data_IF_398483568640
#
_entry.id   IF_398483568640
#
_cell.length_a   1.000
_cell.length_b   1.000
_cell.length_c   1.000
_cell.angle_alpha   90.00
_cell.angle_beta   90.00
_cell.angle_gamma   90.00
#
_symmetry.space_group_name_H-M   'P 1'
#
loop_
_entity.id
_entity.type
_entity.pdbx_description
1 polymer ?
#
# COMPACT_ATOMS: atom_id res chain seq x y z
N UNK A 1 36.30 9.46 -5.34
CA UNK A 1 36.00 9.65 -6.66
C UNK A 1 36.07 8.19 -6.87
N UNK A 2 35.32 8.10 -7.07
CA UNK A 2 35.27 5.90 -7.20
C UNK A 2 33.86 5.74 -7.76
N UNK A 3 34.32 5.62 -9.09
CA UNK A 3 32.96 4.73 -9.72
C UNK A 3 32.95 3.02 -8.93
N UNK A 4 31.71 2.38 -8.62
CA UNK A 4 31.44 1.29 -8.41
C UNK A 4 30.55 1.00 -8.76
N UNK A 5 29.78 0.98 -10.12
CA UNK A 5 28.73 0.15 -10.92
C UNK A 5 28.53 -1.18 -9.84
N UNK A 6 27.86 -1.67 -9.10
CA UNK A 6 27.33 -2.85 -9.04
C UNK A 6 26.64 -3.26 -10.14
N UNK A 7 26.85 -4.28 -10.90
CA UNK A 7 25.49 -4.93 -11.86
C UNK A 7 25.03 -6.27 -11.60
N UNK A 8 23.75 -6.06 -11.62
CA UNK A 8 22.73 -7.13 -11.04
C UNK A 8 22.52 -7.62 -12.55
N UNK A 9 23.43 -9.28 -12.17
CA UNK A 9 22.78 -10.05 -13.56
C UNK A 9 21.44 -10.80 -12.82
N UNK A 10 20.88 -11.07 -13.96
CA UNK A 10 19.15 -11.83 -14.02
C UNK A 10 19.02 -12.87 -15.00
N UNK A 11 18.89 -13.89 -14.59
CA UNK A 11 18.81 -15.13 -15.39
C UNK A 11 17.22 -15.21 -15.87
N UNK A 12 17.03 -14.70 -16.85
CA UNK A 12 15.82 -15.09 -17.29
C UNK A 12 15.31 -17.26 -17.50
N UNK A 13 14.99 -18.04 -17.21
CA UNK A 13 14.83 -19.28 -17.15
C UNK A 13 13.73 -19.68 -18.43
N UNK A 14 13.14 -18.69 -19.30
CA UNK A 14 12.35 -18.78 -20.29
C UNK A 14 12.53 -18.77 -21.43
N UNK A 15 14.51 -17.86 -21.48
CA UNK A 15 14.45 -17.37 -23.23
C UNK A 15 16.44 -17.71 -22.66
N UNK A 16 16.79 -19.00 -23.03
CA UNK A 16 18.35 -18.95 -22.96
C UNK A 16 19.48 -18.88 -23.36
N UNK A 17 18.87 -17.56 -24.43
CA UNK A 17 20.02 -16.78 -24.96
C UNK A 17 20.36 -14.89 -24.56
N UNK A 18 19.23 -15.13 -23.66
CA UNK A 18 19.31 -13.52 -23.42
C UNK A 18 20.24 -13.06 -22.18
N UNK A 19 21.57 -12.51 -21.93
CA UNK A 19 22.00 -11.71 -20.87
C UNK A 19 21.58 -10.10 -20.76
N UNK A 20 21.02 -10.21 -19.47
CA UNK A 20 20.56 -8.53 -19.31
C UNK A 20 21.49 -7.81 -18.17
N UNK A 21 21.91 -6.89 -18.65
CA UNK A 21 23.32 -5.74 -17.97
C UNK A 21 22.35 -4.80 -17.27
N UNK A 22 22.45 -4.60 -16.18
CA UNK A 22 21.54 -3.19 -15.38
C UNK A 22 22.50 -2.77 -14.51
N UNK A 23 22.60 -1.17 -14.53
CA UNK A 23 22.79 -0.42 -13.42
C UNK A 23 22.07 0.24 -12.88
N UNK A 24 22.56 0.83 -11.41
CA UNK A 24 21.64 1.64 -10.61
C UNK A 24 21.38 2.82 -10.88
N UNK A 25 21.78 3.61 -12.03
CA UNK A 25 21.73 5.09 -12.36
C UNK A 25 20.41 5.01 -13.89
N UNK A 26 20.84 4.03 -14.49
CA UNK A 26 19.68 3.87 -15.54
C UNK A 26 18.94 2.82 -15.46
N UNK A 27 17.90 2.16 -15.49
CA UNK A 27 17.02 1.06 -15.58
C UNK A 27 17.46 0.38 -16.73
N UNK A 28 17.20 -0.78 -16.83
CA UNK A 28 17.75 -1.78 -17.58
C UNK A 28 17.42 -1.34 -19.08
N UNK A 29 18.28 -1.28 -19.92
CA UNK A 29 18.22 -1.39 -21.24
C UNK A 29 18.36 -2.57 -21.57
N UNK A 30 16.86 -2.98 -22.12
CA UNK A 30 17.07 -4.19 -23.05
C UNK A 30 17.00 -3.24 -25.02
N UNK A 31 18.75 -3.50 -25.43
CA UNK A 31 19.09 -3.57 -26.77
C UNK A 31 18.43 -4.96 -27.29
N UNK A 32 17.19 -5.37 -27.54
CA UNK A 32 16.46 -6.31 -28.22
C UNK A 32 15.48 -5.75 -29.65
N UNK A 33 16.39 -6.20 -31.14
CA UNK A 33 15.71 -6.29 -31.97
C UNK A 33 14.58 -7.12 -32.36
N UNK A 34 13.47 -7.07 -31.25
CA UNK A 34 12.08 -7.91 -31.49
C UNK A 34 11.19 -6.81 -31.55
N UNK A 35 10.57 -7.39 -33.33
CA UNK A 35 9.53 -6.67 -33.56
C UNK A 35 8.20 -6.87 -32.73
N UNK A 36 8.16 -7.77 -32.43
CA UNK A 36 7.04 -8.18 -31.41
C UNK A 36 6.75 -6.96 -30.31
N UNK A 37 7.81 -6.49 -29.30
CA UNK A 37 7.94 -5.71 -28.27
C UNK A 37 7.77 -4.40 -29.05
N UNK A 38 8.12 -4.22 -30.27
CA UNK A 38 8.03 -2.59 -30.40
C UNK A 38 6.43 -2.60 -30.74
N UNK A 39 5.63 -3.57 -31.28
CA UNK A 39 4.44 -3.71 -31.80
C UNK A 39 3.51 -3.26 -30.53
N UNK A 40 3.83 -3.93 -29.60
CA UNK A 40 3.23 -4.05 -28.32
C UNK A 40 3.21 -2.26 -27.83
N UNK A 41 4.28 -2.06 -27.91
CA UNK A 41 4.98 -0.68 -27.41
C UNK A 41 4.40 0.21 -28.12
N UNK A 42 3.93 0.39 -29.36
CA UNK A 42 3.33 1.32 -30.44
C UNK A 42 1.71 1.17 -30.47
N UNK A 43 1.47 -0.26 -29.95
CA UNK A 43 0.01 -0.58 -29.83
C UNK A 43 -0.16 0.29 -28.02
N UNK A 44 0.35 0.54 -26.97
CA UNK A 44 0.40 1.12 -26.05
C UNK A 44 0.18 2.57 -26.24
N UNK A 45 1.71 2.66 -27.51
CA UNK A 45 1.83 4.44 -27.73
C UNK A 45 0.15 5.01 -28.11
N UNK A 46 -0.22 4.47 -29.34
CA UNK A 46 -1.70 4.62 -29.54
C UNK A 46 -2.66 4.91 -28.55
N UNK A 47 -2.99 3.69 -27.47
CA UNK A 47 -3.31 4.02 -26.81
C UNK A 47 -3.66 5.08 -25.96
N UNK A 48 -2.51 5.49 -25.65
CA UNK A 48 -2.01 7.01 -24.72
C UNK A 48 -2.08 8.11 -25.30
N UNK A 49 -1.75 8.26 -26.40
CA UNK A 49 -2.29 9.13 -27.18
C UNK A 49 -3.15 10.20 -27.54
N UNK A 50 -4.42 9.27 -26.98
CA UNK A 50 -5.97 9.97 -27.18
C UNK A 50 -6.11 9.52 -25.39
N UNK A 51 -5.46 8.96 -24.53
CA UNK A 51 -5.93 9.16 -23.59
C UNK A 51 -5.99 10.26 -21.98
N UNK A 52 -7.39 10.80 -22.11
CA UNK A 52 -7.85 12.10 -21.22
C UNK A 52 -6.97 11.63 -20.00
N UNK A 53 -6.77 12.68 -19.44
CA UNK A 53 -6.51 12.34 -17.46
C UNK A 53 -7.62 12.15 -16.94
N UNK A 54 -6.99 10.95 -16.64
CA UNK A 54 -8.91 10.15 -15.76
C UNK A 54 -9.83 11.53 -14.97
N UNK A 55 -10.78 11.50 -15.75
CA UNK A 55 -11.66 12.48 -14.79
C UNK A 55 -11.85 12.44 -13.68
N UNK A 56 -12.57 13.75 -13.01
CA UNK A 56 -12.68 13.69 -11.72
C UNK A 56 -13.49 12.30 -11.14
N UNK A 57 -13.24 11.85 -10.35
CA UNK A 57 -13.60 10.43 -10.30
C UNK A 57 -13.39 8.96 -10.44
N UNK A 58 -12.26 9.25 -11.65
CA UNK A 58 -11.57 7.85 -12.26
C UNK A 58 -10.33 7.53 -11.57
N UNK A 59 -10.53 6.63 -10.64
CA UNK A 59 -9.68 6.17 -10.00
C UNK A 59 -7.92 5.42 -10.64
N UNK A 60 -6.81 5.40 -9.79
CA UNK A 60 -5.57 4.47 -10.30
C UNK A 60 -5.65 3.72 -9.47
N UNK A 61 -4.28 2.99 -9.85
CA UNK A 61 -3.19 1.77 -9.11
C UNK A 61 -2.28 2.56 -8.87
N UNK A 62 -2.07 2.77 -7.49
CA UNK A 62 -0.57 3.61 -6.78
C UNK A 62 0.10 2.15 -6.62
N UNK A 63 1.38 1.92 -7.27
CA UNK A 63 2.30 0.78 -6.26
C UNK A 63 3.23 1.41 -6.18
N UNK A 64 4.02 1.07 -5.01
CA UNK A 64 5.29 0.74 -4.75
C UNK A 64 6.54 0.16 -4.81
N UNK A 65 7.05 0.25 -5.90
CA UNK A 65 7.60 -0.40 -6.51
C UNK A 65 9.14 -1.28 -5.76
N UNK A 66 9.59 -0.03 -4.67
CA UNK A 66 10.84 -0.03 -4.40
C UNK A 66 10.77 0.51 -3.04
N UNK A 67 11.37 0.19 -1.87
CA UNK A 67 11.99 0.98 -1.12
C UNK A 67 13.17 0.64 -0.74
N UNK A 68 14.34 1.27 -0.82
CA UNK A 68 15.54 1.14 -0.85
C UNK A 68 16.47 2.26 0.20
N UNK A 69 16.98 1.50 1.31
CA UNK A 69 17.93 1.38 2.37
C UNK A 69 19.17 2.09 2.15
N UNK A 70 19.62 3.38 1.83
CA UNK A 70 21.12 4.33 1.73
C UNK A 70 21.76 3.30 2.06
N UNK A 71 22.78 3.11 1.71
CA UNK A 71 24.16 2.30 1.62
C UNK A 71 24.01 0.76 1.55
N UNK A 72 22.71 -0.19 1.15
CA UNK A 72 21.95 -1.21 1.36
C UNK A 72 22.13 -1.98 2.34
N UNK A 73 21.92 -0.63 3.66
CA UNK A 73 21.80 -0.78 4.77
C UNK A 73 20.85 -2.06 5.21
N UNK A 74 21.26 -3.47 6.30
CA UNK A 74 20.18 -3.89 6.34
C UNK A 74 19.06 -3.27 7.25
N UNK A 75 17.89 -3.94 7.74
CA UNK A 75 16.83 -3.45 8.63
C UNK A 75 17.08 -2.72 9.52
N UNK A 76 18.44 -3.42 10.43
CA UNK A 76 18.47 -3.13 11.86
C UNK A 76 19.64 -2.37 11.71
N UNK A 77 20.02 -1.24 10.43
CA UNK A 77 20.98 -0.09 10.83
C UNK A 77 20.60 1.18 9.67
N UNK A 78 19.58 0.22 8.90
CA UNK A 78 18.72 1.54 7.76
C UNK A 78 18.33 2.79 8.92
N UNK A 79 18.91 3.52 8.38
CA UNK A 79 18.25 5.25 8.64
C UNK A 79 17.57 5.60 7.76
N UNK A 80 17.72 5.72 6.94
CA UNK A 80 17.18 6.45 5.56
C UNK A 80 17.04 5.93 4.71
N UNK A 81 15.72 5.83 3.82
CA UNK A 81 15.81 5.07 2.35
C UNK A 81 14.86 6.28 0.90
N UNK A 82 15.08 5.89 0.07
CA UNK A 82 13.97 6.07 -0.82
C UNK A 82 12.93 5.56 -1.17
N UNK A 83 11.93 5.89 -1.46
CA UNK A 83 10.62 5.00 -2.07
C UNK A 83 10.31 5.27 -3.86
N UNK A 84 10.45 4.33 -4.12
CA UNK A 84 10.30 4.56 -6.02
C UNK A 84 8.51 3.69 -5.82
N UNK A 85 7.45 4.50 -6.53
CA UNK A 85 6.44 4.32 -7.29
C UNK A 85 5.97 4.79 -8.65
N UNK A 86 4.64 3.86 -8.95
CA UNK A 86 4.40 4.20 -10.41
C UNK A 86 2.63 4.57 -10.35
N UNK A 87 2.15 4.96 -10.83
CA UNK A 87 0.59 5.07 -11.07
C UNK A 87 0.46 4.39 -12.44
N UNK A 88 -0.72 3.57 -12.48
CA UNK A 88 -1.22 2.61 -13.58
C UNK A 88 -2.70 3.17 -13.67
N UNK A 89 -3.35 2.99 -14.88
CA UNK A 89 -4.98 3.29 -15.13
C UNK A 89 -5.44 1.68 -14.21
N UNK A 90 -6.65 1.82 -13.88
CA UNK A 90 -6.95 1.07 -12.88
C UNK A 90 -7.54 -0.50 -13.32
N UNK A 91 -6.79 -1.51 -12.61
CA UNK A 91 -6.80 -2.63 -12.66
C UNK A 91 -5.96 -3.01 -14.24
N UNK A 92 -4.87 -2.65 -14.34
CA UNK A 92 -3.99 -2.94 -15.74
C UNK A 92 -2.57 -2.14 -15.13
N UNK A 93 -1.58 -2.81 -16.10
CA UNK A 93 -0.52 -1.95 -16.18
C UNK A 93 -0.16 -0.85 -17.20
N UNK A 94 -1.29 -0.06 -17.81
CA UNK A 94 -1.27 0.71 -18.61
C UNK A 94 -0.83 2.25 -18.11
N UNK A 95 0.09 2.76 -18.47
CA UNK A 95 0.07 4.21 -17.47
C UNK A 95 -0.92 5.09 -17.88
N UNK A 96 -0.25 5.79 -17.07
CA UNK A 96 -1.71 7.40 -16.97
C UNK A 96 -1.21 8.15 -18.28
N UNK A 97 -1.59 9.22 -18.66
CA UNK A 97 -1.82 10.07 -19.55
C UNK A 97 0.01 10.84 -19.53
N UNK A 98 0.43 11.18 -20.72
CA UNK A 98 1.91 11.38 -20.30
C UNK A 98 1.92 13.19 -19.55
N UNK A 99 0.90 14.01 -19.81
CA UNK A 99 1.31 14.99 -19.13
C UNK A 99 0.31 15.43 -17.93
N UNK A 100 -0.02 14.08 -17.42
CA UNK A 100 -0.20 14.31 -16.45
C UNK A 100 0.53 14.01 -14.94
N UNK A 101 0.28 14.91 -14.20
CA UNK A 101 1.31 15.61 -13.17
C UNK A 101 0.57 15.98 -11.92
N UNK A 102 0.20 14.69 -11.86
CA UNK A 102 -0.56 14.92 -10.08
C UNK A 102 -0.03 15.01 -8.47
N UNK A 103 -0.72 15.68 -7.83
CA UNK A 103 0.01 16.02 -6.51
C UNK A 103 0.05 13.82 -5.82
N UNK A 104 1.01 13.44 -5.68
CA UNK A 104 1.04 11.95 -4.84
C UNK A 104 1.81 12.46 -3.84
N UNK A 105 1.12 12.09 -2.51
CA UNK A 105 1.44 12.15 -1.12
C UNK A 105 2.21 10.30 -0.59
N UNK A 106 3.38 10.19 0.02
CA UNK A 106 3.05 8.81 0.52
C UNK A 106 2.87 8.92 1.93
N UNK A 107 2.02 7.86 2.65
CA UNK A 107 1.82 8.59 3.70
C UNK A 107 2.55 6.96 4.84
N UNK A 108 2.69 7.21 5.94
CA UNK A 108 3.34 6.54 6.43
C UNK A 108 2.69 6.19 7.92
N UNK A 109 2.40 4.79 8.74
CA UNK A 109 2.09 3.94 9.49
C UNK A 109 3.23 3.87 10.21
N UNK A 110 3.31 3.62 11.58
CA UNK A 110 4.43 3.39 12.65
C UNK A 110 3.36 2.30 13.66
N UNK A 111 3.74 0.97 13.63
CA UNK A 111 3.03 -0.25 14.22
C UNK A 111 1.85 -0.12 14.04
N UNK A 112 0.69 0.32 14.89
CA UNK A 112 -0.58 0.16 14.89
C UNK A 112 -1.06 1.54 14.82
N UNK A 113 -0.62 2.80 15.16
CA UNK A 113 -0.70 4.08 14.70
C UNK A 113 -1.07 4.24 13.49
N UNK A 114 -2.17 5.27 13.54
CA UNK A 114 -2.64 5.73 12.44
C UNK A 114 -1.99 5.99 10.95
N UNK A 115 -1.46 5.59 9.77
CA UNK A 115 -0.92 6.64 8.82
C UNK A 115 -1.02 7.57 8.54
N UNK A 116 0.54 8.75 8.65
CA UNK A 116 0.04 10.17 8.23
C UNK A 116 0.78 10.14 6.88
N UNK A 117 0.57 11.83 6.49
CA UNK A 117 1.27 12.20 5.62
C UNK A 117 2.63 11.75 6.05
N UNK A 118 3.71 11.65 5.33
CA UNK A 118 4.89 11.48 5.48
C UNK A 118 5.82 12.39 4.44
N UNK A 119 5.31 12.62 3.29
CA UNK A 119 5.95 13.63 2.11
C UNK A 119 4.89 13.63 0.76
N UNK A 120 5.62 14.73 -0.32
CA UNK A 120 5.17 14.54 -1.36
C UNK A 120 5.96 13.86 -2.37
N UNK A 121 5.84 12.59 -3.03
CA UNK A 121 6.71 11.73 -4.19
C UNK A 121 6.63 12.75 -5.25
N UNK A 122 8.16 13.31 -5.61
CA UNK A 122 8.61 13.72 -6.75
C UNK A 122 8.51 13.01 -8.29
N UNK A 123 8.14 13.43 -9.52
CA UNK A 123 7.96 13.04 -10.79
C UNK A 123 8.99 12.70 -11.33
N UNK A 124 9.54 11.95 -11.74
CA UNK A 124 10.98 11.96 -12.21
C UNK A 124 11.09 12.65 -13.51
N UNK A 125 11.67 13.09 -13.92
CA UNK A 125 11.88 14.26 -15.36
C UNK A 125 13.05 12.97 -16.39
N UNK A 126 13.18 12.96 -17.56
CA UNK A 126 13.74 11.94 -18.83
C UNK A 126 13.97 12.75 -19.97
N UNK A 127 15.26 13.36 -20.26
CA UNK A 127 15.20 14.14 -21.09
C UNK A 127 14.09 15.26 -21.24
N UNK A 128 13.75 15.69 -20.07
CA UNK A 128 13.06 16.71 -20.30
C UNK A 128 11.26 16.72 -20.19
N UNK A 129 11.33 15.36 -20.51
CA UNK A 129 10.58 15.16 -20.40
C UNK A 129 9.29 13.77 -19.00
N UNK A 130 8.20 14.14 -18.34
CA UNK A 130 7.49 13.77 -17.21
C UNK A 130 7.44 11.62 -17.48
N UNK A 131 8.22 11.43 -16.56
CA UNK A 131 8.62 9.80 -16.83
C UNK A 131 7.74 9.19 -15.41
N UNK A 132 6.67 8.41 -15.63
CA UNK A 132 6.03 8.01 -15.04
C UNK A 132 5.99 7.12 -13.68
N UNK A 133 7.37 7.90 -13.48
CA UNK A 133 8.06 7.14 -11.74
C UNK A 133 7.79 8.75 -11.03
N UNK A 134 7.48 7.84 -9.62
CA UNK A 134 7.65 9.30 -8.63
C UNK A 134 8.70 8.64 -7.29
N UNK A 135 9.49 9.72 -6.89
CA UNK A 135 10.58 9.02 -6.26
C UNK A 135 10.54 10.11 -4.68
N UNK A 136 10.18 9.78 -3.52
CA UNK A 136 10.66 10.30 -2.35
C UNK A 136 11.79 9.78 -1.53
N UNK A 137 12.69 10.90 -1.82
CA UNK A 137 13.83 10.32 -0.99
C UNK A 137 13.95 10.90 0.44
N UNK A 138 15.58 10.19 1.18
CA UNK A 138 15.50 10.46 2.21
C UNK A 138 14.66 10.28 3.71
N UNK A 139 13.74 9.10 3.20
CA UNK A 139 12.81 8.84 4.41
C UNK A 139 13.37 8.01 5.55
N UNK A 140 13.02 8.80 6.39
CA UNK A 140 13.74 8.64 7.91
C UNK A 140 12.80 6.74 8.11
N UNK A 141 13.71 5.94 7.91
CA UNK A 141 13.35 4.63 8.52
C UNK A 141 14.07 3.68 9.99
N UNK A 142 14.37 5.07 10.46
CA UNK A 142 15.49 4.51 11.68
C UNK A 142 14.30 3.72 12.83
N UNK A 143 13.52 4.31 12.79
CA UNK A 143 12.28 3.27 14.26
C UNK A 143 12.24 1.63 14.13
N UNK A 144 12.48 1.36 12.17
CA UNK A 144 12.08 -0.35 12.01
C UNK A 144 13.53 -0.56 12.73
N UNK A 145 14.79 -0.23 12.84
CA UNK A 145 15.84 -1.22 13.47
C UNK A 145 15.48 -1.45 14.29
N UNK A 146 14.57 -1.25 16.04
CA UNK A 146 14.09 -2.16 16.59
C UNK A 146 13.23 -3.12 16.11
N UNK A 147 13.77 -4.70 16.35
CA UNK A 147 12.73 -5.32 16.32
C UNK A 147 11.15 -5.64 16.48
N UNK A 148 10.63 -4.26 17.44
CA UNK A 148 9.54 -4.59 17.98
C UNK A 148 9.13 -3.30 17.16
N UNK A 149 9.20 -2.59 16.31
CA UNK A 149 8.97 -1.13 15.96
C UNK A 149 8.54 -1.96 14.11
N UNK A 150 7.81 -1.32 12.95
CA UNK A 150 7.34 -1.69 11.74
C UNK A 150 7.11 -0.38 11.52
N UNK A 151 7.48 -0.78 10.21
CA UNK A 151 6.55 0.85 9.30
C UNK A 151 6.10 0.86 8.15
N UNK A 152 4.53 0.90 7.80
CA UNK A 152 4.10 0.53 6.36
C UNK A 152 3.81 2.12 5.61
N UNK A 153 3.88 1.51 4.50
CA UNK A 153 3.48 2.79 3.30
C UNK A 153 2.69 2.60 2.97
N UNK A 154 2.05 3.70 2.18
CA UNK A 154 1.04 3.42 1.53
C UNK A 154 0.50 5.09 0.63
N UNK A 155 -0.06 5.20 -0.60
CA UNK A 155 -0.31 6.12 -1.37
C UNK A 155 -1.25 6.44 -1.39
N UNK A 156 -1.34 8.26 -1.82
CA UNK A 156 -2.78 8.60 -2.11
C UNK A 156 -2.08 9.76 -3.53
N UNK A 157 -3.40 9.90 -4.31
CA UNK A 157 -2.54 10.38 -4.98
C UNK A 157 -4.07 11.44 -5.20
N UNK A 158 -3.87 13.32 -5.09
CA UNK A 158 -5.05 14.02 -5.11
C UNK A 158 -5.92 14.13 -6.16
N UNK A 159 -7.11 14.03 -5.46
CA UNK A 159 -8.11 14.49 -6.61
C UNK A 159 -8.80 13.03 -6.97
N UNK A 160 -8.54 11.73 -6.89
CA UNK A 160 -8.62 10.71 -7.59
C UNK A 160 -8.74 9.64 -6.22
N UNK A 161 -9.72 8.51 -6.75
CA UNK A 161 -9.57 7.55 -6.57
C UNK A 161 -8.35 6.69 -6.28
N UNK A 162 -7.73 6.52 -5.42
CA UNK A 162 -6.34 6.00 -5.35
C UNK A 162 -6.47 4.57 -4.20
N UNK A 163 -6.42 3.65 -5.55
CA UNK A 163 -5.82 2.03 -5.28
C UNK A 163 -4.54 1.98 -4.89
N UNK A 164 -4.01 1.56 -3.65
CA UNK A 164 -2.82 1.42 -3.47
C UNK A 164 -2.07 -0.25 -2.58
N UNK A 165 -1.23 -0.28 -3.45
CA UNK A 165 -0.26 -1.58 -2.80
C UNK A 165 0.19 -1.03 -1.09
N UNK A 166 0.63 -1.50 -0.46
CA UNK A 166 1.12 -1.48 1.01
C UNK A 166 2.48 -2.19 1.02
N UNK A 167 3.80 -1.06 1.32
CA UNK A 167 5.29 -1.84 1.81
C UNK A 167 5.23 -1.62 3.28
N UNK A 168 5.49 -3.66 3.53
CA UNK A 168 6.39 -3.08 4.97
C UNK A 168 7.49 -3.04 4.96
N UNK A 169 8.05 -2.57 6.22
CA UNK A 169 9.26 -2.33 6.68
C UNK A 169 9.90 -2.80 7.73
N UNK A 170 10.33 -3.84 8.40
CA UNK A 170 10.64 -4.34 9.74
C UNK A 170 11.72 -5.80 9.79
N UNK A 171 12.22 -5.78 11.17
CA UNK A 171 12.63 -6.93 11.19
C UNK A 171 11.28 -8.86 10.95
N UNK A 172 10.33 -7.86 11.52
CA UNK A 172 9.29 -8.73 11.64
C UNK A 172 7.94 -8.03 11.50
N UNK A 173 7.64 -7.83 10.54
CA UNK A 173 6.40 -6.43 9.97
C UNK A 173 4.86 -7.40 10.38
N UNK A 174 4.83 -8.27 11.53
CA UNK A 174 3.59 -9.26 11.47
C UNK A 174 2.88 -8.18 12.79
N UNK A 175 1.28 -7.66 12.10
CA UNK A 175 0.89 -7.39 13.41
C UNK A 175 -0.04 -8.23 14.78
N UNK A 176 0.81 -8.21 15.54
CA UNK A 176 0.50 -9.07 16.37
C UNK A 176 -0.85 -8.53 17.52
N UNK A 177 -1.86 -9.46 18.49
CA UNK A 177 -2.96 -8.77 18.52
C UNK A 177 -2.95 -7.61 19.41
N UNK A 178 -3.35 -6.31 18.70
CA UNK A 178 -2.59 -5.01 19.20
C UNK A 178 -3.20 -4.63 20.92
N UNK A 179 -2.82 -3.94 21.46
CA UNK A 179 -3.91 -3.22 22.33
C UNK A 179 -4.93 -2.57 21.96
N UNK A 180 -6.32 -2.95 22.48
CA UNK A 180 -7.38 -2.51 21.89
C UNK A 180 -7.50 -0.91 22.62
N UNK A 181 -7.59 0.20 21.67
CA UNK A 181 -8.22 1.33 21.88
C UNK A 181 -9.42 1.78 22.60
N UNK A 182 -9.20 1.93 23.87
CA UNK A 182 -10.41 2.73 24.59
C UNK A 182 -10.41 3.82 24.83
N UNK A 183 -11.70 4.50 24.03
CA UNK A 183 -11.98 5.71 23.74
C UNK A 183 -12.11 6.80 25.10
N UNK A 184 -11.60 7.70 25.01
CA UNK A 184 -11.45 8.66 26.66
C UNK A 184 -13.00 9.30 26.29
N UNK A 185 -13.59 9.42 25.53
CA UNK A 185 -14.79 10.45 25.25
C UNK A 185 -15.43 9.93 23.74
N UNK A 186 -16.67 10.86 23.57
CA UNK A 186 -17.44 10.65 21.92
C UNK A 186 -17.04 11.94 22.12
N UNK A 187 -16.71 12.39 20.46
CA UNK A 187 -16.29 13.45 19.47
C UNK A 187 -17.54 14.21 19.64
N UNK A 188 -17.70 15.28 19.42
CA UNK A 188 -18.38 16.47 19.15
C UNK A 188 -18.86 17.10 17.70
N UNK A 189 -19.43 17.92 17.62
CA UNK A 189 -19.81 18.38 15.71
C UNK A 189 -19.61 17.98 15.12
N UNK A 190 -18.66 18.33 13.38
CA UNK A 190 -18.77 17.84 12.40
C UNK A 190 -17.92 16.81 12.47
N UNK A 191 -17.48 15.84 11.54
CA UNK A 191 -16.54 15.16 11.74
C UNK A 191 -16.02 14.58 10.33
N UNK A 192 -14.89 15.64 10.03
CA UNK A 192 -14.69 14.98 8.41
C UNK A 192 -13.35 14.88 8.66
N UNK A 193 -12.43 14.44 9.50
CA UNK A 193 -11.67 13.51 9.82
C UNK A 193 -11.44 12.34 10.73
N UNK A 194 -10.73 11.03 10.43
CA UNK A 194 -10.85 10.30 11.52
C UNK A 194 -10.02 9.38 11.22
N UNK A 195 -9.46 9.08 12.79
CA UNK A 195 -8.12 7.55 12.02
C UNK A 195 -9.10 6.78 12.69
N UNK A 196 -8.79 5.51 11.29
CA UNK A 196 -9.71 4.42 11.73
C UNK A 196 -8.97 3.11 12.15
N UNK A 197 -8.80 2.96 13.59
CA UNK A 197 -8.37 1.42 13.85
C UNK A 197 -8.81 0.20 13.58
N UNK A 198 -8.07 -0.24 13.11
CA UNK A 198 -8.36 -2.06 13.27
C UNK A 198 -7.77 -2.30 14.79
N UNK A 199 -9.26 -2.84 15.22
CA UNK A 199 -8.83 -3.27 17.13
C UNK A 199 -8.74 -4.41 17.03
N UNK A 200 -8.92 -6.00 15.99
CA UNK A 200 -9.35 -7.06 16.41
C UNK A 200 -9.16 -7.63 14.64
N UNK A 201 -8.20 -8.64 14.74
CA UNK A 201 -8.79 -9.49 13.23
C UNK A 201 -8.18 -10.56 14.11
N UNK A 202 -9.70 -11.45 14.15
CA UNK A 202 -9.87 -13.23 14.81
C UNK A 202 -10.12 -14.01 13.59
N UNK A 203 -8.70 -14.93 13.36
CA UNK A 203 -8.96 -15.90 12.57
C UNK A 203 -9.70 -17.05 12.81
N UNK A 204 -10.20 -17.02 11.96
CA UNK A 204 -11.49 -18.59 12.56
C UNK A 204 -11.34 -19.74 11.05
N UNK A 205 -12.19 -20.95 11.23
CA UNK A 205 -12.85 -21.83 10.62
C UNK A 205 -14.04 -21.42 9.85
N UNK A 206 -14.68 -22.28 9.17
CA UNK A 206 -15.69 -22.16 8.42
C UNK A 206 -17.19 -22.66 9.44
N UNK A 207 -16.49 -23.00 10.77
CA UNK A 207 -17.64 -23.37 11.94
C UNK A 207 -17.52 -22.26 12.98
N UNK A 208 -16.79 -21.50 12.73
CA UNK A 208 -16.23 -19.97 13.46
C UNK A 208 -15.58 -20.59 15.22
N UNK A 209 -14.90 -21.47 15.05
CA UNK A 209 -13.80 -21.73 15.64
C UNK A 209 -12.32 -21.24 15.48
N UNK A 210 -11.62 -20.31 16.64
CA UNK A 210 -10.36 -19.58 16.34
C UNK A 210 -9.93 -20.86 15.84
N UNK A 211 -8.35 -20.41 14.79
CA UNK A 211 -7.58 -20.98 14.33
C UNK A 211 -6.76 -20.00 14.66
N UNK A 212 -5.15 -20.84 13.94
CA UNK A 212 -3.91 -19.86 14.20
C UNK A 212 -3.56 -19.16 12.78
N UNK A 213 -2.57 -18.20 12.08
CA UNK A 213 -2.89 -17.37 11.21
C UNK A 213 -2.26 -18.75 9.78
N UNK A 214 -1.63 -19.82 10.64
CA UNK A 214 -1.45 -20.69 9.24
C UNK A 214 -2.90 -21.93 9.29
N UNK A 215 -3.87 -21.50 9.53
CA UNK A 215 -5.04 -22.62 9.46
C UNK A 215 -6.59 -22.36 9.20
N UNK A 216 -6.48 -20.76 9.25
CA UNK A 216 -7.44 -19.83 8.92
C UNK A 216 -7.95 -19.61 7.95
N UNK A 217 -9.43 -19.78 7.32
CA UNK A 217 -9.90 -19.68 6.24
C UNK A 217 -10.23 -18.58 6.11
N UNK A 218 -10.58 -17.82 7.45
CA UNK A 218 -11.57 -16.46 7.61
C UNK A 218 -11.20 -15.82 8.61
N UNK A 219 -11.39 -14.51 8.38
CA UNK A 219 -11.15 -13.85 9.93
C UNK A 219 -12.23 -13.03 9.54
N UNK A 220 -12.78 -12.48 11.33
CA UNK A 220 -13.35 -11.40 11.11
C UNK A 220 -12.50 -10.21 11.41
N UNK A 221 -12.74 -9.32 10.83
CA UNK A 221 -12.19 -7.46 11.05
C UNK A 221 -13.00 -6.45 12.24
N UNK A 222 -12.60 -6.34 13.49
CA UNK A 222 -13.03 -5.02 13.72
C UNK A 222 -12.71 -3.87 13.81
N UNK A 223 -13.33 -2.74 13.70
CA UNK A 223 -12.80 -1.47 13.03
C UNK A 223 -13.72 -0.76 14.17
N UNK A 224 -12.64 0.02 14.85
CA UNK A 224 -12.84 1.64 15.29
C UNK A 224 -12.52 2.55 15.14
N UNK A 225 -13.36 3.73 14.64
CA UNK A 225 -13.21 4.89 14.09
C UNK A 225 -13.23 6.15 15.73
N UNK A 226 -11.98 6.65 15.18
CA UNK A 226 -11.99 8.19 16.61
C UNK A 226 -11.56 9.14 15.44
N UNK A 227 -11.89 10.37 16.36
CA UNK A 227 -11.94 11.62 15.71
C UNK A 227 -10.02 11.50 15.38
N UNK A 228 -9.80 12.39 14.32
CA UNK A 228 -8.46 12.68 13.86
C UNK A 228 -7.42 12.91 14.88
N UNK A 229 -6.51 12.30 14.98
CA UNK A 229 -5.11 12.74 16.49
C UNK A 229 -6.03 13.01 17.87
N UNK A 230 -7.04 12.02 17.97
CA UNK A 230 -7.58 12.37 19.13
C UNK A 230 -7.76 10.84 19.88
N UNK A 231 -7.86 10.62 21.63
CA UNK A 231 -8.86 9.37 21.88
C UNK A 231 -10.28 9.03 21.17
N UNK A 232 -11.15 10.41 20.92
CA UNK A 232 -12.66 11.01 21.03
C UNK A 232 -13.43 9.50 19.92
N UNK A 233 -13.90 9.25 20.23
CA UNK A 233 -14.83 8.23 19.42
C UNK A 233 -15.88 8.26 18.51
N UNK A 234 -16.00 8.47 17.64
CA UNK A 234 -17.07 8.82 16.66
C UNK A 234 -18.75 8.71 17.49
N UNK A 235 -19.54 9.47 17.42
CA UNK A 235 -20.70 8.82 18.10
C UNK A 235 -21.66 7.93 17.27
N UNK A 236 -22.30 7.33 18.36
CA UNK A 236 -23.23 5.64 17.81
C UNK A 236 -24.22 6.40 16.57
N UNK A 237 -24.38 7.12 16.23
CA UNK A 237 -25.31 8.06 15.33
C UNK A 237 -24.36 8.32 14.46
N UNK A 238 -22.88 8.53 14.03
CA UNK A 238 -22.02 8.45 13.06
C UNK A 238 -22.04 7.43 11.74
N UNK A 239 -23.27 8.70 10.53
CA UNK A 239 -23.32 7.79 9.67
C UNK A 239 -22.30 7.99 8.37
N UNK A 240 -21.01 7.42 8.43
CA UNK A 240 -20.47 7.74 6.28
C UNK A 240 -21.36 6.96 5.87
N UNK A 241 -20.92 7.91 4.40
CA UNK A 241 -21.41 7.37 3.02
C UNK A 241 -21.19 5.89 2.57
N UNK A 242 -20.17 5.30 3.46
CA UNK A 242 -19.96 4.01 3.60
C UNK A 242 -18.73 3.82 4.38
N UNK A 243 -18.41 2.57 5.18
CA UNK A 243 -16.79 2.13 5.41
C UNK A 243 -16.72 0.58 4.77
N UNK A 244 -15.31 0.55 4.12
CA UNK A 244 -15.16 -0.15 3.18
C UNK A 244 -13.62 -0.50 4.11
N UNK A 245 -13.38 -2.27 3.96
CA UNK A 245 -12.60 -2.55 4.36
C UNK A 245 -11.75 -3.23 3.22
N UNK A 246 -10.61 -2.63 2.97
CA UNK A 246 -9.62 -2.61 1.56
C UNK A 246 -8.63 -4.12 2.09
N UNK A 247 -7.77 -4.56 1.33
CA UNK A 247 -6.50 -5.06 1.53
C UNK A 247 -6.19 -5.22 0.04
N UNK A 248 -4.34 -5.58 0.30
CA UNK A 248 -3.84 -5.80 -0.50
C UNK A 248 -2.95 -7.21 -0.19
N UNK A 249 -2.94 -7.83 -1.07
CA UNK A 249 -2.17 -9.42 -1.07
C UNK A 249 -0.43 -8.72 -1.79
N UNK A 250 0.38 -9.48 -0.57
CA UNK A 250 1.99 -9.29 -0.94
C UNK A 250 2.10 -7.46 -1.69
N UNK A 251 2.28 -7.92 -2.49
CA UNK A 251 2.77 -6.15 -3.72
C UNK A 251 1.79 -5.74 -4.66
N UNK A 252 0.67 -6.70 -4.28
CA UNK A 252 -0.69 -6.07 -5.28
C UNK A 252 -1.29 -4.68 -4.56
N UNK A 253 -1.95 -4.01 -5.84
CA UNK A 253 -2.78 -2.93 -5.00
C UNK A 253 -3.65 -3.32 -4.33
N UNK A 254 -4.21 -2.89 -3.85
CA UNK A 254 -5.55 -2.65 -2.66
C UNK A 254 -6.59 -2.66 -3.47
N UNK A 255 -7.34 -3.98 -3.34
CA UNK A 255 -8.61 -4.34 -3.54
C UNK A 255 -9.88 -3.62 -2.11
N UNK A 256 -10.81 -3.28 -2.84
CA UNK A 256 -12.16 -3.65 -1.63
C UNK A 256 -12.09 -5.20 -1.27
N UNK A 257 -12.25 -5.47 0.38
CA UNK A 257 -12.81 -7.04 0.44
C UNK A 257 -13.89 -7.20 1.22
N UNK A 258 -14.34 -5.80 1.42
CA UNK A 258 -15.63 -5.71 2.36
C UNK A 258 -16.12 -4.06 2.75
N UNK A 259 -17.96 -4.46 1.69
CA UNK A 259 -18.56 -3.22 1.82
C UNK A 259 -19.86 -2.77 3.28
N UNK A 260 -19.97 -3.98 3.43
CA UNK A 260 -21.11 -4.19 4.19
C UNK A 260 -20.70 -4.82 5.63
N UNK A 261 -20.02 -3.74 6.99
CA UNK A 261 -20.04 -4.30 7.96
C UNK A 261 -21.10 -4.07 9.14
N UNK A 262 -21.16 -4.70 10.14
CA UNK A 262 -22.45 -4.74 11.22
C UNK A 262 -21.97 -3.73 11.71
N UNK A 263 -22.70 -3.24 11.87
CA UNK A 263 -22.25 -1.83 13.26
C UNK A 263 -22.73 -2.55 14.88
N UNK A 264 -21.99 -2.14 15.64
CA UNK A 264 -21.76 -2.57 17.05
C UNK A 264 -21.69 -1.75 17.91
N UNK A 265 -22.76 -1.67 19.16
CA UNK A 265 -22.58 -0.50 20.10
C UNK A 265 -21.75 -1.60 21.35
N UNK A 266 -20.45 -0.70 21.59
CA UNK A 266 -19.34 -1.84 22.49
C UNK A 266 -19.76 -0.21 23.98
N UNK A 267 -19.29 -0.57 25.34
CA UNK A 267 -19.58 -0.01 26.19
C UNK A 267 -18.13 -0.12 26.76
N UNK A 268 -17.35 1.06 27.76
CA UNK A 268 -16.43 1.28 28.30
C UNK A 268 -16.28 2.12 29.28
N UNK A 269 -16.81 1.64 30.57
CA UNK A 269 -16.96 2.23 31.91
C UNK A 269 -18.58 3.18 31.27
N UNK A 270 -18.34 4.33 31.39
CA UNK A 270 -19.61 5.16 30.86
C UNK A 270 -19.37 5.95 29.41
N UNK A 271 -18.20 5.19 28.66
CA UNK A 271 -18.60 5.55 27.14
C UNK A 271 -19.47 4.59 26.38
N UNK A 272 -19.91 4.93 25.45
CA UNK A 272 -20.76 4.23 24.95
C UNK A 272 -20.38 4.93 23.22
N UNK A 273 -20.41 3.69 22.28
CA UNK A 273 -19.35 3.96 21.39
C UNK A 273 -19.57 2.76 19.94
N UNK A 274 -19.76 3.10 18.67
CA UNK A 274 -19.93 2.40 17.89
C UNK A 274 -18.43 1.55 17.39
N UNK A 275 -18.80 0.37 17.07
CA UNK A 275 -17.89 -0.19 16.15
C UNK A 275 -17.97 -1.57 15.08
N UNK A 276 -17.06 -1.43 14.03
CA UNK A 276 -17.47 -1.91 12.31
C UNK A 276 -17.20 -3.69 12.99
N UNK A 277 -18.05 -4.75 12.40
CA UNK A 277 -17.21 -5.96 12.22
C UNK A 277 -17.56 -6.42 11.13
N UNK A 278 -16.48 -6.29 10.39
CA UNK A 278 -16.54 -7.59 9.01
C UNK A 278 -16.41 -9.15 9.13
N UNK A 279 -17.53 -10.01 9.07
CA UNK A 279 -17.18 -10.80 8.75
C UNK A 279 -16.87 -11.78 7.89
N UNK A 280 -16.57 -13.22 7.97
CA UNK A 280 -15.74 -14.17 7.60
C UNK A 280 -15.26 -13.40 5.68
N UNK A 281 -14.00 -12.56 6.69
CA UNK A 281 -13.30 -11.58 5.59
C UNK A 281 -12.06 -13.22 4.92
N UNK A 282 -12.16 -13.40 3.87
CA UNK A 282 -11.17 -14.53 3.36
C UNK A 282 -9.79 -14.16 3.62
N UNK A 283 -8.79 -15.08 4.08
CA UNK A 283 -7.40 -15.06 4.55
C UNK A 283 -6.83 -16.01 4.44
N UNK A 284 -7.72 -17.14 3.60
CA UNK A 284 -6.65 -18.32 3.75
C UNK A 284 -5.61 -18.44 2.51
N UNK A 285 -5.07 -17.59 1.76
CA UNK A 285 -3.92 -17.43 0.79
C UNK A 285 -2.72 -17.09 1.90
N UNK A 286 -3.32 -16.51 2.93
CA UNK A 286 -1.46 -16.17 3.92
C UNK A 286 -1.48 -17.19 5.17
N UNK A 287 -2.35 -18.70 4.39
CA UNK A 287 -1.53 -19.52 5.54
C UNK A 287 -0.56 -20.11 4.41
N UNK A 288 0.19 -20.16 3.14
CA UNK A 288 1.04 -20.14 2.72
C UNK A 288 2.10 -18.90 2.92
N UNK A 289 3.92 -18.91 3.62
CA UNK A 289 4.44 -18.31 4.16
C UNK A 289 4.99 -17.32 2.98
N UNK A 290 4.54 -17.39 1.71
CA UNK A 290 4.92 -16.41 0.58
C UNK A 290 3.95 -15.47 0.60
N UNK A 291 2.82 -15.84 1.19
CA UNK A 291 1.67 -14.88 1.03
C UNK A 291 1.36 -14.14 2.77
N UNK A 292 1.41 -12.43 2.06
CA UNK A 292 0.64 -12.03 3.22
C UNK A 292 -0.28 -11.19 2.87
N UNK A 293 -1.65 -10.89 3.54
CA UNK A 293 -2.60 -9.70 3.00
C UNK A 293 -1.98 -8.52 4.38
N UNK A 294 -2.25 -7.37 3.94
CA UNK A 294 -2.31 -6.06 4.60
C UNK A 294 -4.01 -5.59 4.15
N UNK A 295 -4.03 -5.39 5.28
CA UNK A 295 -5.90 -4.64 5.80
C UNK A 295 -5.62 -3.42 6.14
N UNK A 296 -6.79 -2.67 5.60
CA UNK A 296 -6.96 -1.74 6.24
C UNK A 296 -8.66 -1.00 5.96
N UNK A 297 -9.08 0.21 6.60
CA UNK A 297 -10.58 0.21 6.62
C UNK A 297 -10.10 1.90 6.19
N UNK A 298 -11.43 2.30 5.58
CA UNK A 298 -11.82 3.71 4.90
C UNK A 298 -13.21 3.63 5.63
N UNK A 299 -13.51 5.55 5.44
CA UNK A 299 -14.89 5.74 5.87
C UNK A 299 -15.14 6.65 4.66
N UNK A 300 -16.13 6.34 3.88
CA UNK A 300 -16.02 7.39 2.57
C UNK A 300 -16.54 8.75 3.29
N UNK A 301 -16.74 9.77 2.77
CA UNK A 301 -17.32 11.03 3.68
C UNK A 301 -16.42 11.41 4.29
N UNK A 302 -15.31 10.85 4.81
CA UNK A 302 -14.47 11.50 5.77
C UNK A 302 -12.33 10.84 5.37
N UNK A 303 -11.83 12.11 5.15
CA UNK A 303 -10.65 11.66 5.35
C UNK A 303 -10.23 10.78 6.45
N UNK A 304 -9.90 9.95 5.85
CA UNK A 304 -9.04 8.71 7.11
C UNK A 304 -7.97 8.43 6.73
N UNK A 305 -7.26 7.96 8.42
CA UNK A 305 -6.41 8.08 8.27
C UNK A 305 -6.10 6.21 9.21
N UNK A 306 -5.95 5.45 8.69
CA UNK A 306 -5.55 4.37 8.62
C UNK A 306 -4.67 3.75 9.15
N UNK A 307 -5.13 2.36 10.56
CA UNK A 307 -3.67 1.83 10.79
C UNK A 307 -4.15 0.26 9.86
N UNK A 308 -2.65 -0.12 9.33
CA UNK A 308 -2.33 -0.90 8.75
C UNK A 308 -1.83 -2.59 9.59
N UNK A 309 -2.94 -3.18 9.45
CA UNK A 309 -2.79 -4.87 9.94
C UNK A 309 -2.39 -5.83 8.76
N UNK A 310 -1.45 -6.12 9.05
CA UNK A 310 -0.34 -7.14 8.58
C UNK A 310 -0.33 -8.69 9.00
N UNK A 311 -1.75 -9.70 8.23
CA UNK A 311 -1.99 -11.10 8.17
C UNK A 311 -0.64 -12.32 7.27
N UNK A 312 -0.11 -13.06 7.79
CA UNK A 312 0.79 -13.87 7.60
C UNK A 312 1.75 -14.66 8.20
N UNK A 313 1.77 -15.69 7.94
CA UNK A 313 3.16 -16.33 8.87
C UNK A 313 4.29 -15.75 8.26
N UNK A 314 5.12 -15.16 7.30
CA UNK A 314 5.65 -14.25 7.27
C UNK A 314 5.15 -13.14 6.78
N UNK A 315 5.48 -11.44 6.98
CA UNK A 315 4.85 -10.42 6.21
C UNK A 315 5.74 -9.28 5.60
N UNK A 316 7.18 -9.83 5.73
CA UNK A 316 8.24 -9.36 4.91
C UNK A 316 7.92 -8.80 3.83
N UNK A 317 8.10 -7.08 3.09
CA UNK A 317 7.64 -7.30 1.81
C UNK A 317 8.80 -7.49 0.92
N UNK A 318 9.05 -8.35 0.26
CA UNK A 318 10.09 -9.07 -0.85
C UNK A 318 10.43 -7.84 -2.03
N UNK A 319 11.59 -7.49 -2.43
CA UNK A 319 11.60 -6.66 -3.40
C UNK A 319 10.66 -7.64 -5.23
N UNK A 320 9.69 -6.31 -5.36
CA UNK A 320 8.67 -7.33 -6.66
C UNK A 320 9.12 -7.47 -7.72
N UNK A 321 9.06 -8.46 -8.29
CA UNK A 321 9.62 -8.86 -10.10
C UNK A 321 9.03 -7.38 -10.08
N UNK A 322 10.08 -7.37 -11.12
CA UNK A 322 9.75 -5.73 -11.66
C UNK A 322 8.99 -5.82 -12.72
N UNK A 323 8.00 -4.90 -12.85
CA UNK A 323 6.84 -5.21 -13.54
C UNK A 323 7.62 -4.28 -15.21
N UNK A 324 8.17 -5.44 -15.80
CA UNK A 324 8.63 -5.09 -17.37
C UNK A 324 8.10 -4.86 -18.62
N UNK A 325 8.03 -4.54 -19.71
CA UNK A 325 9.12 -3.41 -19.66
C UNK A 325 8.50 -2.34 -19.14
N UNK A 326 9.54 -1.48 -18.19
CA UNK A 326 8.95 -0.14 -18.06
C UNK A 326 9.23 0.76 -19.72
N UNK A 327 7.52 1.15 -20.07
CA UNK A 327 7.55 2.09 -20.83
C UNK A 327 7.41 3.31 -20.41
N UNK A 328 8.51 4.24 -21.12
CA UNK A 328 8.33 5.69 -21.59
C UNK A 328 7.00 6.46 -21.73
N UNK A 329 6.68 7.23 -20.92
CA UNK A 329 5.13 8.06 -21.62
C UNK A 329 5.74 7.87 -23.02
N UNK A 330 5.04 7.35 -24.07
CA UNK A 330 4.87 7.73 -25.69
C UNK A 330 4.42 8.67 -25.93
N UNK A 331 5.10 9.74 -26.66
CA UNK A 331 4.84 10.95 -27.41
C UNK A 331 3.10 11.32 -27.69
#
# INVERSE_FOLDING_TARGET
MGDNLGQALTINHGEPESVFLGTAAAGVWVLSANTVLEEAARAAARAADGAAPPAHGAGVDARIEVLWPHDWAPVESAQRANIGLRLFMPRSLALPACGWRPQVSVWRALDMDPAEPLGQALQRTVDGQPFPYWELNDVDISRANDPGHKLYFLVRVEGVDTATSVWAHGADPRTYFPQQDVPSGIAAGQIAEVDARIQIVWPHDEAGNERTVTEAGLANVVVAFFKHGTRLSVPVGWQPEAIVLNGAWNQEVGKQLARTPVAQVRRAGAITYPVWEFNDVPVGRAMDPQNRLYLWATAEGALTYPTIWAHGADSRTFFPAQDEPILGCLP
#
